data_IF_948950318664
#
_entry.id   IF_948950318664
#
_cell.length_a   1.000
_cell.length_b   1.000
_cell.length_c   1.000
_cell.angle_alpha   90.00
_cell.angle_beta   90.00
_cell.angle_gamma   90.00
#
_symmetry.space_group_name_H-M   'P 1'
#
loop_
_entity.id
_entity.type
_entity.pdbx_description
1 polymer ?
#
# COMPACT_ATOMS: atom_id res chain seq x y z
N UNK A 1 7.99 19.04 1.54
CA UNK A 1 6.28 18.81 1.45
C UNK A 1 6.08 19.35 2.74
N UNK A 2 4.85 20.48 2.49
CA UNK A 2 4.20 21.35 3.75
C UNK A 2 3.07 20.65 4.48
N UNK A 3 3.40 19.39 4.48
CA UNK A 3 2.46 18.66 5.63
C UNK A 3 3.16 17.87 6.50
N UNK A 4 4.82 17.23 6.14
CA UNK A 4 5.67 16.85 6.77
C UNK A 4 5.91 17.16 8.39
N UNK A 5 5.75 18.07 8.89
CA UNK A 5 5.55 18.20 10.29
C UNK A 5 4.72 17.91 10.90
N UNK A 6 3.50 17.88 10.25
CA UNK A 6 2.48 17.13 11.15
C UNK A 6 2.29 15.93 10.85
N UNK A 7 2.87 15.21 9.54
CA UNK A 7 2.92 13.74 9.90
C UNK A 7 3.45 12.96 10.86
N UNK A 8 4.82 13.58 10.40
CA UNK A 8 6.45 13.24 11.56
C UNK A 8 5.99 13.62 13.30
N UNK A 9 4.81 14.52 13.72
CA UNK A 9 4.20 14.72 15.30
C UNK A 9 3.25 13.80 15.18
N UNK A 10 2.21 13.48 14.19
CA UNK A 10 1.30 12.56 14.20
C UNK A 10 1.75 10.95 14.57
N UNK A 11 2.82 10.48 13.63
CA UNK A 11 3.33 9.62 13.64
C UNK A 11 4.09 9.06 14.98
N UNK A 12 5.14 10.17 15.76
CA UNK A 12 5.40 10.18 16.71
C UNK A 12 4.47 9.79 17.53
N UNK A 13 3.74 10.42 18.12
CA UNK A 13 2.52 10.32 18.55
C UNK A 13 1.81 8.77 18.76
N UNK A 14 2.33 8.06 17.86
CA UNK A 14 1.37 6.95 17.52
C UNK A 14 2.46 5.84 17.58
N UNK A 15 4.09 6.02 17.93
CA UNK A 15 4.54 5.09 18.19
C UNK A 15 5.22 4.75 16.59
N UNK A 16 4.47 5.45 15.38
CA UNK A 16 5.18 5.04 14.15
C UNK A 16 5.97 5.50 13.63
N UNK A 17 6.92 4.87 12.61
CA UNK A 17 7.85 5.42 11.58
C UNK A 17 7.35 6.14 10.60
N UNK A 18 8.14 6.87 10.22
CA UNK A 18 7.72 8.03 9.14
C UNK A 18 8.91 7.98 8.12
N UNK A 19 9.34 7.24 6.92
CA UNK A 19 9.88 6.80 6.01
C UNK A 19 9.68 8.02 4.69
N UNK A 20 10.58 9.21 4.75
CA UNK A 20 10.67 9.79 3.44
C UNK A 20 12.12 9.86 2.29
N UNK A 21 12.08 10.18 1.04
CA UNK A 21 13.01 10.51 0.50
C UNK A 21 14.25 9.36 0.65
N UNK A 22 13.92 8.73 1.17
CA UNK A 22 14.96 7.03 1.38
C UNK A 22 15.48 6.81 0.05
N UNK A 23 17.03 6.38 0.01
CA UNK A 23 17.17 5.81 -1.39
C UNK A 23 16.60 4.31 -1.38
N UNK A 24 16.04 3.72 -2.86
CA UNK A 24 15.20 2.82 -2.90
C UNK A 24 15.78 1.34 -2.87
N UNK A 25 17.13 1.08 -2.53
CA UNK A 25 17.32 -0.05 -1.88
C UNK A 25 17.21 -0.52 -0.09
N UNK A 26 17.52 0.75 0.26
CA UNK A 26 16.54 0.85 1.90
C UNK A 26 15.85 0.18 2.17
N UNK A 27 14.83 1.74 0.89
CA UNK A 27 13.30 1.29 1.06
C UNK A 27 12.84 -0.39 0.91
N UNK A 28 13.65 -1.15 -0.54
CA UNK A 28 13.60 -2.81 -0.63
C UNK A 28 13.87 -3.54 0.37
N UNK A 29 15.16 -3.03 0.97
CA UNK A 29 15.15 -3.85 2.08
C UNK A 29 14.50 -4.05 3.44
N UNK A 30 13.68 -2.91 4.02
CA UNK A 30 12.30 -3.03 5.11
C UNK A 30 11.50 -3.46 3.96
N UNK A 31 11.33 -3.07 2.99
CA UNK A 31 9.85 -3.95 2.31
C UNK A 31 9.79 -5.89 2.48
N UNK A 32 11.19 -6.24 2.24
CA UNK A 32 11.60 -7.89 1.97
C UNK A 32 11.21 -8.40 3.18
N UNK A 33 11.42 -7.70 4.56
CA UNK A 33 11.18 -8.26 5.50
C UNK A 33 9.75 -7.81 6.36
N UNK A 34 8.53 -7.48 5.43
CA UNK A 34 7.54 -7.02 6.22
C UNK A 34 6.26 -7.45 6.14
N UNK A 35 5.66 -8.15 6.71
CA UNK A 35 4.73 -9.28 6.86
C UNK A 35 3.38 -8.61 6.22
N UNK A 36 3.61 -7.16 6.07
CA UNK A 36 2.20 -7.34 5.51
C UNK A 36 2.69 -5.29 4.40
N UNK A 37 2.04 -5.16 3.36
CA UNK A 37 2.33 -3.99 2.55
C UNK A 37 1.07 -3.58 2.32
N UNK A 38 0.62 -2.27 2.43
CA UNK A 38 -0.97 -1.92 1.97
C UNK A 38 -0.76 -0.58 1.15
N UNK A 39 -0.73 -0.37 -0.20
CA UNK A 39 -0.72 0.80 -1.45
C UNK A 39 -1.35 0.77 -1.62
N UNK A 40 -1.28 2.23 -2.31
CA UNK A 40 -2.25 2.47 -3.53
C UNK A 40 -1.49 2.05 -5.03
N UNK A 41 -2.16 2.39 -6.25
CA UNK A 41 -1.60 2.24 -7.24
C UNK A 41 0.02 3.34 -7.75
N UNK A 42 0.95 2.82 -7.19
CA UNK A 42 2.07 3.74 -6.95
C UNK A 42 3.57 2.35 -7.36
N UNK A 43 4.33 3.37 -7.45
CA UNK A 43 6.35 2.29 -7.48
C UNK A 43 6.29 1.36 -6.40
N UNK A 44 6.38 2.31 -5.15
CA UNK A 44 6.25 1.63 -3.95
C UNK A 44 5.59 0.27 -3.46
N UNK A 45 4.34 0.24 -4.06
CA UNK A 45 3.22 -0.88 -3.74
C UNK A 45 4.59 -1.97 -5.52
N UNK A 46 4.61 -1.63 -6.35
CA UNK A 46 5.08 -2.89 -6.94
C UNK A 46 6.56 -3.05 -6.35
N UNK A 47 7.22 -2.45 -5.99
CA UNK A 47 8.54 -2.57 -5.07
C UNK A 47 8.24 -3.39 -4.12
N UNK A 48 7.11 -3.05 -3.01
CA UNK A 48 7.34 -4.18 -2.34
C UNK A 48 7.06 -5.47 -2.14
N UNK A 49 6.13 -5.73 -3.98
CA UNK A 49 5.41 -6.88 -4.16
C UNK A 49 6.98 -7.95 -5.01
N UNK A 50 7.82 -6.93 -5.43
CA UNK A 50 9.17 -7.26 -6.03
C UNK A 50 10.31 -7.67 -5.28
N UNK A 51 10.08 -7.06 -3.93
CA UNK A 51 11.50 -7.05 -3.09
C UNK A 51 10.78 -8.48 -1.87
N UNK A 52 9.97 -8.88 -2.12
CA UNK A 52 9.40 -9.67 -1.17
C UNK A 52 8.72 -9.76 -0.32
N UNK A 53 8.19 -8.89 -0.19
CA UNK A 53 7.17 -8.46 1.31
C UNK A 53 6.23 -9.76 1.49
N UNK A 54 6.11 -10.19 2.63
CA UNK A 54 5.39 -11.54 2.60
C UNK A 54 4.01 -11.19 2.33
N UNK A 55 3.25 -10.55 2.01
CA UNK A 55 1.97 -9.92 1.66
C UNK A 55 1.63 -8.72 1.24
N UNK A 56 1.13 -8.01 0.21
CA UNK A 56 0.48 -6.97 -0.59
C UNK A 56 -0.98 -6.84 -0.74
N UNK A 57 -1.05 -5.46 0.06
CA UNK A 57 -2.58 -5.52 -0.60
C UNK A 57 -2.20 -3.88 -1.05
N UNK A 58 -3.02 -4.19 -2.82
CA UNK A 58 -2.70 -2.94 -3.83
C UNK A 58 -4.29 -2.44 -4.02
N UNK A 59 -4.42 -0.85 -3.78
CA UNK A 59 -5.28 -0.31 -3.82
C UNK A 59 -5.34 0.34 -4.75
N UNK A 60 -6.93 0.31 -5.54
CA UNK A 60 -7.26 0.52 -6.99
C UNK A 60 -8.64 1.28 -6.86
N UNK A 61 -8.06 2.19 -7.32
CA UNK A 61 -9.88 3.24 -7.66
C UNK A 61 -9.85 3.20 -9.60
N UNK A 62 -9.35 4.93 -9.76
CA UNK A 62 -9.60 5.14 -11.14
C UNK A 62 -8.80 4.62 -12.28
N UNK A 63 -8.05 3.63 -11.63
CA UNK A 63 -7.02 2.73 -12.45
C UNK A 63 -7.07 1.58 -12.37
N UNK A 64 -7.06 0.96 -13.90
CA UNK A 64 -7.44 -0.37 -14.03
C UNK A 64 -6.13 -1.70 -13.51
N UNK A 65 -6.48 -2.24 -12.28
CA UNK A 65 -5.49 -3.35 -12.20
C UNK A 65 -4.91 -4.75 -12.64
N UNK A 66 -6.08 -4.58 -14.23
CA UNK A 66 -5.69 -5.50 -15.23
C UNK A 66 -4.19 -5.49 -15.91
N UNK A 67 -3.75 -4.10 -15.93
CA UNK A 67 -2.83 -3.13 -16.65
C UNK A 67 -1.85 -3.23 -15.30
N UNK A 68 -2.20 -2.46 -14.52
CA UNK A 68 -1.40 -1.86 -13.81
C UNK A 68 -0.97 -2.63 -12.27
N UNK A 69 -1.41 -3.58 -11.92
CA UNK A 69 -1.76 -4.81 -10.89
C UNK A 69 0.35 -5.10 -10.50
N UNK A 70 0.19 -4.83 -9.47
CA UNK A 70 1.88 -5.65 -9.37
C UNK A 70 1.89 -7.16 -9.48
N UNK A 71 2.97 -7.16 -10.14
CA UNK A 71 3.49 -8.93 -10.39
C UNK A 71 4.02 -9.04 -8.94
N UNK A 72 3.36 -10.51 -8.86
CA UNK A 72 3.59 -11.36 -7.39
C UNK A 72 3.08 -12.42 -6.63
N UNK A 73 3.33 -13.26 -6.37
CA UNK A 73 2.29 -14.35 -5.95
C UNK A 73 1.85 -14.18 -4.37
N UNK A 74 1.66 -13.40 -3.92
CA UNK A 74 1.08 -12.75 -2.70
C UNK A 74 0.52 -11.18 -2.73
N UNK A 75 0.00 -11.21 -3.51
CA UNK A 75 -0.47 -9.98 -4.39
C UNK A 75 -2.03 -10.03 -4.17
N UNK A 76 -2.68 -9.07 -3.37
CA UNK A 76 -4.10 -8.69 -3.19
C UNK A 76 -4.82 -8.07 -3.62
N UNK A 77 -5.53 -7.70 -4.83
CA UNK A 77 -5.79 -6.19 -5.46
C UNK A 77 -7.07 -6.06 -4.63
N UNK A 78 -7.49 -4.79 -4.21
CA UNK A 78 -8.75 -4.09 -3.80
C UNK A 78 -9.31 -3.15 -4.31
N UNK A 79 -10.93 -3.46 -5.01
CA UNK A 79 -11.21 -2.35 -5.90
C UNK A 79 -12.61 -1.90 -5.07
N UNK A 80 -13.46 -0.65 -5.06
CA UNK A 80 -14.33 -0.21 -4.97
C UNK A 80 -15.35 -1.27 -5.24
N UNK A 81 -16.48 -1.51 -4.54
CA UNK A 81 -17.86 -1.85 -4.98
C UNK A 81 -18.58 -1.46 -5.98
N UNK A 82 -18.58 -2.45 -7.04
CA UNK A 82 -19.19 -1.85 -8.68
C UNK A 82 -18.25 -2.21 -9.92
N UNK A 83 -18.26 -1.28 -11.12
CA UNK A 83 -17.49 -1.31 -12.08
C UNK A 83 -16.49 -0.42 -11.91
N UNK A 84 -15.49 -0.47 -12.90
CA UNK A 84 -14.19 0.22 -13.14
C UNK A 84 -14.43 0.50 -14.05
N UNK A 85 -13.87 2.08 -14.03
CA UNK A 85 -13.09 3.14 -12.71
C UNK A 85 -14.08 3.41 -12.28
N UNK A 86 -13.23 3.95 -10.31
CA UNK A 86 -14.19 4.33 -10.04
C UNK A 86 -13.19 4.56 -8.89
N UNK A 87 -14.16 5.76 -8.44
CA UNK A 87 -13.27 7.08 -7.70
C UNK A 87 -12.77 6.47 -6.13
N UNK A 88 -11.35 6.70 -6.00
CA UNK A 88 -10.99 6.23 -4.77
C UNK A 88 -11.89 6.00 -3.39
N UNK A 89 -11.81 7.15 -3.27
CA UNK A 89 -13.40 7.30 -2.57
C UNK A 89 -14.28 6.57 -2.48
N UNK A 90 -14.85 5.87 -3.25
CA UNK A 90 -15.41 4.88 -3.30
C UNK A 90 -15.17 3.57 -2.73
N UNK A 91 -13.94 3.26 -2.38
CA UNK A 91 -13.37 2.11 -1.59
C UNK A 91 -13.51 2.24 -0.06
N UNK A 92 -14.34 1.55 0.20
CA UNK A 92 -14.62 1.63 1.90
C UNK A 92 -13.19 0.95 3.11
N UNK A 93 -12.80 2.00 3.54
CA UNK A 93 -11.84 1.70 4.77
C UNK A 93 -12.22 0.15 5.19
N UNK A 94 -13.70 0.12 5.77
CA UNK A 94 -14.01 -1.32 6.82
C UNK A 94 -13.81 -2.49 5.80
N UNK A 95 -13.83 -2.61 3.85
CA UNK A 95 -13.27 -3.46 3.19
C UNK A 95 -12.01 -3.93 3.14
N UNK A 96 -11.66 -2.62 2.54
CA UNK A 96 -9.79 -2.80 3.38
C UNK A 96 -9.40 -3.62 4.57
N UNK A 97 -9.80 -2.70 5.41
CA UNK A 97 -9.66 -3.93 7.01
C UNK A 97 -10.04 -4.92 7.38
N UNK A 98 -11.39 -5.31 6.31
CA UNK A 98 -11.77 -7.13 6.50
C UNK A 98 -10.19 -7.52 5.45
N UNK A 99 -9.97 -7.26 4.51
CA UNK A 99 -9.01 -7.88 4.06
C UNK A 99 -7.66 -7.54 4.15
N UNK A 100 -7.23 -6.95 4.87
CA UNK A 100 -5.88 -6.53 5.90
C UNK A 100 -5.99 -7.31 6.89
N UNK A 101 -7.07 -7.67 7.85
CA UNK A 101 -7.28 -8.80 8.95
C UNK A 101 -7.12 -9.87 8.98
N UNK A 102 -7.64 -10.37 7.18
CA UNK A 102 -7.90 -12.11 6.94
C UNK A 102 -6.64 -12.37 6.51
N UNK A 103 -5.25 -11.57 6.21
CA UNK A 103 -3.77 -11.75 5.31
C UNK A 103 -3.13 -12.01 7.04
N UNK A 104 -3.43 -11.42 8.15
CA UNK A 104 -2.69 -11.61 9.15
C UNK A 104 -2.64 -12.82 10.18
#
# INVERSE_FOLDING_TARGET
APLLPYISGLAAAQGHLVWMAAPLPRVAALLSVTRLFVGGDSGLTHLAAAAGAARVVALYGPTNPRVWAPVGEQVTVVTPPGPLPAAMADLPVAQVLEVVRGLL
#
